data_IF_647274316353
#
_entry.id   IF_647274316353
#
_cell.length_a   1.000
_cell.length_b   1.000
_cell.length_c   1.000
_cell.angle_alpha   90.00
_cell.angle_beta   90.00
_cell.angle_gamma   90.00
#
_symmetry.space_group_name_H-M   'P 1'
#
loop_
_entity.id
_entity.type
_entity.pdbx_description
1 polymer ?
#
# COMPACT_ATOMS: atom_id res chain seq x y z
N UNK A 1 -3.95 7.44 9.80
CA UNK A 1 -2.92 6.57 10.16
C UNK A 1 -2.08 6.30 10.34
N UNK A 2 -1.33 5.48 11.59
CA UNK A 2 0.44 5.81 11.59
C UNK A 2 0.79 4.74 10.41
N UNK A 3 2.24 5.27 10.03
CA UNK A 3 2.75 4.79 9.00
C UNK A 3 3.15 2.50 9.30
N UNK A 4 3.03 2.42 10.51
CA UNK A 4 3.00 0.83 10.57
C UNK A 4 2.13 0.37 10.42
N UNK A 5 0.75 0.58 10.73
CA UNK A 5 -0.52 0.02 10.77
C UNK A 5 -0.63 0.18 9.13
N UNK A 6 -0.23 1.05 8.26
CA UNK A 6 -0.50 1.05 6.71
C UNK A 6 0.46 0.23 6.11
N UNK A 7 1.91 0.34 6.55
CA UNK A 7 2.13 -1.20 6.07
C UNK A 7 2.02 -2.41 6.65
N UNK A 8 1.04 -3.25 7.38
CA UNK A 8 0.49 -3.95 7.89
C UNK A 8 -0.56 -4.37 6.91
N UNK A 9 -1.14 -3.40 6.74
CA UNK A 9 -2.62 -3.22 5.54
C UNK A 9 -1.82 -3.60 4.61
N UNK A 10 -0.73 -3.00 3.79
CA UNK A 10 -0.03 -3.50 2.30
C UNK A 10 0.07 -4.25 2.52
N UNK A 11 0.94 -4.67 3.56
CA UNK A 11 1.40 -6.07 3.30
C UNK A 11 0.53 -7.35 3.09
N UNK A 12 -0.71 -7.24 4.14
CA UNK A 12 -1.73 -8.03 3.50
C UNK A 12 -2.27 -7.93 2.00
N UNK A 13 -2.63 -6.94 1.93
CA UNK A 13 -3.10 -6.50 0.21
C UNK A 13 -1.75 -7.44 -0.54
N UNK A 14 -0.82 -7.10 -0.56
CA UNK A 14 0.12 -7.50 -1.52
C UNK A 14 0.00 -9.10 -1.75
N UNK A 15 0.09 -9.79 -0.71
CA UNK A 15 -0.50 -11.62 -0.63
C UNK A 15 -1.26 -11.77 -1.47
N UNK A 16 -2.19 -10.76 -1.74
CA UNK A 16 -3.86 -11.06 -2.67
C UNK A 16 -3.51 -10.54 -4.11
N UNK A 17 -2.74 -9.42 -4.09
CA UNK A 17 -2.47 -8.48 -5.26
C UNK A 17 -1.47 -9.80 -6.34
N UNK A 18 -0.78 -9.81 -5.74
CA UNK A 18 0.38 -10.91 -6.72
C UNK A 18 -0.39 -12.41 -7.24
N UNK A 19 -1.23 -12.50 -6.63
CA UNK A 19 -2.33 -13.23 -7.36
C UNK A 19 -3.08 -12.82 -9.14
N UNK A 20 -3.01 -11.48 -8.91
CA UNK A 20 -3.56 -10.93 -9.96
C UNK A 20 -3.19 -10.91 -11.22
N UNK A 21 -3.25 -10.96 -12.38
CA UNK A 21 -2.83 -10.55 -13.76
C UNK A 21 -2.27 -9.41 -13.70
N UNK A 22 -3.71 -8.42 -13.57
CA UNK A 22 -3.78 -6.83 -14.07
C UNK A 22 -3.63 -6.07 -12.96
N UNK A 23 -2.69 -6.52 -12.19
CA UNK A 23 -2.18 -5.26 -11.27
C UNK A 23 -0.74 -4.75 -11.16
N UNK A 24 -0.89 -3.55 -11.69
CA UNK A 24 0.90 -2.34 -12.01
C UNK A 24 1.48 -2.73 -10.40
N UNK A 25 2.07 -3.89 -10.58
CA UNK A 25 2.89 -3.98 -9.12
C UNK A 25 4.03 -3.52 -8.81
N UNK A 26 4.57 -2.73 -9.86
CA UNK A 26 5.66 -1.98 -9.56
C UNK A 26 4.90 -0.58 -8.61
N UNK A 27 3.95 0.11 -8.89
CA UNK A 27 3.29 1.13 -8.44
C UNK A 27 3.09 0.91 -7.15
N UNK A 28 2.25 -0.56 -7.12
CA UNK A 28 2.37 -1.25 -5.19
C UNK A 28 3.61 -1.04 -4.85
N UNK A 29 4.53 -1.73 -5.35
CA UNK A 29 5.64 -1.59 -4.45
C UNK A 29 6.84 -0.63 -4.29
N UNK A 30 6.01 0.74 -5.10
CA UNK A 30 6.99 2.21 -4.57
C UNK A 30 5.93 2.54 -3.53
N UNK A 31 4.54 2.59 -3.71
CA UNK A 31 3.63 2.75 -2.34
C UNK A 31 4.33 1.85 -1.19
N UNK A 32 4.59 0.98 -1.14
CA UNK A 32 4.92 -0.13 -0.28
C UNK A 32 6.23 0.88 0.65
N UNK A 33 7.62 1.05 -0.51
CA UNK A 33 8.88 1.13 0.37
C UNK A 33 9.03 2.92 0.89
N UNK A 34 7.80 3.39 0.23
CA UNK A 34 7.54 5.01 0.43
C UNK A 34 6.89 4.81 1.88
N UNK A 35 5.74 3.98 2.75
CA UNK A 35 5.36 3.71 3.88
C UNK A 35 6.61 3.36 4.67
N UNK A 36 7.38 2.15 4.26
CA UNK A 36 8.55 2.16 5.25
C UNK A 36 9.24 3.01 5.61
N UNK A 37 9.70 3.92 4.30
CA UNK A 37 10.52 5.12 4.80
C UNK A 37 9.92 5.83 6.04
N UNK A 38 8.91 6.12 6.19
CA UNK A 38 7.55 6.74 6.76
C UNK A 38 7.93 6.56 8.02
N UNK A 39 7.51 4.83 8.14
CA UNK A 39 7.64 4.05 9.15
C UNK A 39 8.78 3.87 10.11
N UNK A 40 9.59 4.39 9.10
CA UNK A 40 11.28 4.54 9.84
C UNK A 40 11.54 5.49 10.62
N UNK A 41 10.65 6.56 9.40
CA UNK A 41 11.10 7.85 10.20
C UNK A 41 10.15 8.38 11.36
N UNK A 42 9.33 7.74 11.81
CA UNK A 42 8.43 7.92 12.76
C UNK A 42 6.91 8.71 12.14
N UNK A 43 7.12 9.09 10.75
CA UNK A 43 6.21 10.32 10.57
C UNK A 43 4.40 9.21 10.21
N UNK A 44 3.29 10.19 9.55
CA UNK A 44 2.25 9.85 9.19
C UNK A 44 2.26 9.35 7.66
N UNK A 45 0.85 8.98 7.54
CA UNK A 45 0.93 8.79 5.77
C UNK A 45 0.00 10.03 5.55
N UNK A 46 0.42 10.27 4.93
CA UNK A 46 -0.29 11.42 3.92
C UNK A 46 -1.77 10.98 3.13
N UNK A 47 -2.16 12.05 2.12
CA UNK A 47 -3.55 11.79 1.64
C UNK A 47 -3.36 11.38 0.73
N UNK A 48 -2.34 11.37 -0.39
CA UNK A 48 -2.27 10.78 -1.64
C UNK A 48 -1.81 9.32 -1.12
N UNK A 49 -1.13 8.62 -0.55
CA UNK A 49 -1.29 7.55 0.13
C UNK A 49 -1.89 6.40 0.32
N UNK A 50 -2.31 7.47 1.30
CA UNK A 50 -4.64 6.33 1.16
C UNK A 50 -5.22 6.71 0.56
N UNK A 51 -5.24 7.45 -0.71
CA UNK A 51 -5.79 7.32 -2.25
C UNK A 51 -4.99 6.22 -3.07
N UNK A 52 -4.02 5.68 -3.39
CA UNK A 52 -3.38 5.11 -3.48
C UNK A 52 -3.39 3.34 -3.08
N UNK A 53 -3.94 3.25 -1.29
CA UNK A 53 -4.28 2.12 -1.09
C UNK A 53 -5.39 2.35 -0.98
N UNK A 54 -5.93 2.80 -1.46
CA UNK A 54 -7.94 2.62 -1.94
C UNK A 54 -7.92 1.98 -3.27
N UNK A 55 -7.24 2.87 -4.04
CA UNK A 55 -7.29 2.62 -5.60
C UNK A 55 -6.97 0.96 -6.11
N UNK A 56 -5.82 0.49 -5.14
CA UNK A 56 -5.53 -1.22 -5.07
C UNK A 56 -6.21 -2.05 -4.14
N UNK A 57 -7.33 -1.38 -3.41
CA UNK A 57 -8.16 -2.26 -2.51
C UNK A 57 -9.57 -2.19 -3.89
N UNK A 58 -9.41 -1.21 -4.05
CA UNK A 58 -10.87 -1.40 -5.01
C UNK A 58 -10.84 -2.62 -5.99
N UNK A 59 -9.08 -2.57 -6.44
CA UNK A 59 -9.02 -3.42 -7.99
C UNK A 59 -9.33 -5.68 -7.35
N UNK A 60 -9.60 -5.14 -6.07
CA UNK A 60 -9.72 -7.24 -5.53
C UNK A 60 -11.18 -7.05 -5.18
N UNK A 61 -12.23 -6.23 -5.15
CA UNK A 61 -13.96 -5.71 -5.26
C UNK A 61 -14.48 -5.97 -5.88
N UNK A 62 -14.23 -6.19 -7.07
CA UNK A 62 -14.11 -6.11 -8.90
C UNK A 62 -13.90 -7.77 -9.44
#
# INVERSE_FOLDING_TARGET
>A
MMAKDFVDELSHLKAILVLEENVDMARFNQLYNTAIDQMIRGERVNKEMMEELFYFRNLINH
#
